data_IF_534742816797
#
_entry.id   IF_534742816797
#
_cell.length_a   1.000
_cell.length_b   1.000
_cell.length_c   1.000
_cell.angle_alpha   90.00
_cell.angle_beta   90.00
_cell.angle_gamma   90.00
#
_symmetry.space_group_name_H-M   'P 1'
#
loop_
_entity.id
_entity.type
_entity.pdbx_description
1 polymer ?
#
# COMPACT_ATOMS: atom_id res chain seq x y z
N UNK A 1 -34.14 12.32 0.80
CA UNK A 1 -32.34 11.68 0.94
C UNK A 1 -31.75 12.73 0.61
N UNK A 2 -30.67 12.35 1.67
CA UNK A 2 -29.56 12.68 1.94
C UNK A 2 -28.21 12.89 1.49
N UNK A 3 -28.78 11.96 -0.08
CA UNK A 3 -27.26 11.57 -0.83
C UNK A 3 -26.93 13.13 -1.89
N UNK A 4 -25.38 13.63 -2.00
CA UNK A 4 -25.05 14.33 -3.01
C UNK A 4 -24.10 14.14 -3.29
N UNK A 5 -23.78 14.82 -4.45
CA UNK A 5 -22.55 14.98 -5.73
C UNK A 5 -22.70 13.18 -5.87
N UNK A 6 -23.84 12.34 -5.94
CA UNK A 6 -23.44 11.05 -6.58
C UNK A 6 -24.26 10.93 -7.64
N UNK A 7 -23.34 9.90 -8.62
CA UNK A 7 -23.81 9.49 -9.75
C UNK A 7 -24.64 8.47 -9.80
N UNK A 8 -26.12 8.27 -10.08
CA UNK A 8 -26.59 7.00 -9.66
C UNK A 8 -27.28 6.58 -11.70
N UNK A 9 -26.96 5.16 -11.53
CA UNK A 9 -27.49 4.74 -13.12
C UNK A 9 -28.20 3.79 -12.90
N UNK A 10 -29.52 4.07 -13.32
CA UNK A 10 -30.89 3.13 -13.34
C UNK A 10 -30.93 2.73 -14.62
N UNK A 11 -31.30 1.64 -14.83
CA UNK A 11 -31.98 0.61 -15.92
C UNK A 11 -32.77 -0.63 -15.82
N UNK A 12 -33.55 -0.71 -16.02
CA UNK A 12 -34.53 -2.08 -16.14
C UNK A 12 -34.83 -2.42 -14.55
N UNK A 13 -34.83 -2.01 -13.81
CA UNK A 13 -34.67 -2.13 -12.32
C UNK A 13 -33.63 -2.52 -11.92
N UNK A 14 -32.61 -2.34 -12.12
CA UNK A 14 -31.61 -2.28 -11.39
C UNK A 14 -31.07 -0.64 -11.52
N UNK A 15 -30.45 -0.28 -10.13
CA UNK A 15 -29.40 0.77 -10.19
C UNK A 15 -28.24 0.09 -9.42
N UNK A 16 -26.89 1.66 -10.08
CA UNK A 16 -25.54 1.68 -9.77
C UNK A 16 -25.59 2.88 -9.44
N UNK A 17 -24.40 2.86 -8.39
CA UNK A 17 -23.72 4.08 -8.10
C UNK A 17 -22.34 4.09 -8.32
N UNK A 18 -22.04 5.49 -9.30
CA UNK A 18 -20.95 5.66 -9.72
C UNK A 18 -19.78 6.67 -9.42
N UNK A 19 -18.48 6.37 -8.98
CA UNK A 19 -17.21 7.33 -8.48
C UNK A 19 -16.62 7.25 -9.27
N UNK A 20 -16.23 8.68 -9.41
CA UNK A 20 -14.78 8.68 -10.10
C UNK A 20 -13.23 8.06 -9.21
N UNK A 21 -12.38 7.39 -9.89
CA UNK A 21 -11.44 6.58 -9.27
C UNK A 21 -10.06 7.32 -9.72
N UNK A 22 -9.11 7.75 -9.35
CA UNK A 22 -7.86 7.57 -9.88
C UNK A 22 -6.69 6.89 -9.34
N UNK A 23 -5.76 6.81 -10.30
CA UNK A 23 -4.17 6.09 -10.27
C UNK A 23 -3.64 6.73 -8.79
N UNK A 24 -3.02 5.92 -8.15
CA UNK A 24 -1.98 6.58 -7.42
C UNK A 24 -0.67 7.51 -8.04
N UNK A 25 -0.48 7.41 -9.41
CA UNK A 25 0.33 7.75 -10.36
C UNK A 25 1.88 7.57 -10.12
N UNK A 26 2.79 7.95 -10.14
CA UNK A 26 4.43 8.49 -10.13
C UNK A 26 4.65 8.98 -9.80
N UNK A 27 5.81 9.89 -9.78
CA UNK A 27 6.55 10.79 -9.63
C UNK A 27 7.68 11.19 -11.28
N UNK A 28 7.33 11.89 -12.15
CA UNK A 28 8.31 11.52 -13.51
C UNK A 28 9.15 12.21 -13.03
N UNK A 29 9.65 13.03 -11.83
CA UNK A 29 10.99 13.92 -11.60
C UNK A 29 11.54 13.31 -10.58
N UNK A 30 12.91 13.45 -9.93
CA UNK A 30 13.58 12.85 -8.64
C UNK A 30 13.80 13.95 -7.64
N UNK A 31 13.75 15.52 -8.30
CA UNK A 31 14.06 16.78 -7.88
C UNK A 31 13.44 17.50 -8.07
N UNK A 32 13.08 18.87 -7.70
CA UNK A 32 12.08 20.28 -7.82
C UNK A 32 12.90 20.56 -9.02
N UNK A 33 14.50 20.16 -9.40
CA UNK A 33 15.01 21.32 -9.84
C UNK A 33 14.95 20.74 -11.45
N UNK A 34 15.11 19.41 -11.79
CA UNK A 34 14.87 18.50 -12.46
C UNK A 34 14.07 18.71 -13.58
N UNK A 35 14.36 18.50 -15.06
CA UNK A 35 13.41 18.92 -15.72
C UNK A 35 12.26 17.56 -16.17
N UNK A 36 11.10 17.64 -15.96
CA UNK A 36 9.97 16.82 -16.79
C UNK A 36 9.90 16.46 -17.60
N UNK A 37 10.49 15.46 -18.30
CA UNK A 37 10.92 14.79 -20.06
C UNK A 37 10.27 14.15 -20.19
N UNK A 38 10.01 13.63 -21.65
CA UNK A 38 8.58 13.07 -22.39
C UNK A 38 9.15 11.74 -22.29
N UNK A 39 10.45 11.85 -22.32
CA UNK A 39 11.15 10.21 -21.91
C UNK A 39 10.48 9.80 -20.34
N UNK A 40 11.27 10.11 -19.73
CA UNK A 40 10.51 10.05 -18.36
C UNK A 40 9.05 9.66 -17.65
N UNK A 41 8.22 10.17 -18.70
CA UNK A 41 6.63 10.38 -18.99
C UNK A 41 6.51 8.64 -19.38
N UNK A 42 7.42 8.61 -20.82
CA UNK A 42 7.26 7.42 -21.21
C UNK A 42 7.26 5.72 -20.62
N UNK A 43 8.58 6.02 -20.01
CA UNK A 43 9.50 5.09 -18.77
C UNK A 43 8.26 4.52 -18.00
N UNK A 44 7.52 5.88 -17.44
CA UNK A 44 6.57 5.50 -16.11
C UNK A 44 5.43 5.05 -16.46
N UNK A 45 4.66 5.25 -17.03
CA UNK A 45 3.60 5.61 -18.31
C UNK A 45 2.73 4.22 -17.72
N UNK A 46 3.28 3.01 -18.14
CA UNK A 46 2.79 1.63 -16.88
C UNK A 46 2.34 1.53 -15.49
N UNK A 47 2.82 2.86 -14.95
CA UNK A 47 2.74 2.68 -13.64
C UNK A 47 1.43 4.13 -13.39
N UNK A 48 1.75 5.12 -14.25
CA UNK A 48 0.86 6.28 -14.27
C UNK A 48 -1.04 5.77 -14.65
N UNK A 49 -0.78 4.68 -15.10
CA UNK A 49 -1.90 4.00 -15.94
C UNK A 49 -2.72 2.50 -15.09
N UNK A 50 -1.55 2.35 -13.74
CA UNK A 50 -1.91 1.02 -13.25
C UNK A 50 -3.14 2.12 -12.30
N UNK A 51 -4.16 0.95 -12.21
CA UNK A 51 -5.14 1.06 -11.54
C UNK A 51 -6.15 0.12 -9.96
N UNK A 52 -5.00 -0.70 -10.24
CA UNK A 52 -4.98 -1.61 -9.26
C UNK A 52 -5.05 -1.26 -7.53
N UNK A 53 -4.53 -0.59 -7.32
CA UNK A 53 -4.58 0.53 -5.92
C UNK A 53 -5.37 2.05 -6.09
N UNK A 54 -6.29 2.37 -6.80
CA UNK A 54 -6.92 3.47 -7.50
C UNK A 54 -7.21 3.92 -5.86
N UNK A 55 -7.53 5.29 -6.03
CA UNK A 55 -8.14 5.92 -5.23
C UNK A 55 -9.33 6.66 -5.02
N UNK A 56 -10.73 6.80 -4.55
CA UNK A 56 -11.48 7.19 -4.82
C UNK A 56 -11.44 8.97 -4.71
N UNK A 57 -11.73 10.39 -5.82
CA UNK A 57 -11.44 11.38 -6.23
C UNK A 57 -12.72 11.31 -5.30
N UNK A 58 -12.45 12.66 -4.17
CA UNK A 58 -13.34 12.79 -2.70
C UNK A 58 -13.30 14.32 -3.19
N UNK A 59 -12.64 15.38 -3.11
CA UNK A 59 -12.43 16.60 -3.29
C UNK A 59 -11.22 17.17 -3.68
N UNK A 60 -11.49 18.46 -4.43
CA UNK A 60 -10.46 19.04 -4.42
C UNK A 60 -9.38 19.43 -3.71
N UNK A 61 -9.81 20.00 -2.54
CA UNK A 61 -9.04 19.62 -1.11
C UNK A 61 -7.88 18.97 -0.77
N UNK A 62 -8.47 17.71 -0.74
CA UNK A 62 -7.72 16.46 -0.97
C UNK A 62 -7.13 16.10 -1.51
N UNK A 63 -7.32 16.45 -2.98
CA UNK A 63 -6.50 16.71 -4.08
C UNK A 63 -5.05 17.27 -4.09
N UNK A 64 -5.31 18.42 -3.94
CA UNK A 64 -4.17 19.48 -3.52
C UNK A 64 -2.96 19.65 -2.39
N UNK A 65 -3.53 18.63 -1.44
CA UNK A 65 -3.11 18.15 -0.15
C UNK A 65 -1.76 17.24 -0.61
N UNK A 66 -2.67 16.04 -1.52
CA UNK A 66 -1.92 15.15 -1.72
C UNK A 66 -0.73 15.63 -2.85
N UNK A 67 -0.99 16.63 -3.32
CA UNK A 67 0.51 17.33 -4.21
C UNK A 67 1.02 18.17 -4.12
N UNK A 68 1.03 18.73 -2.89
CA UNK A 68 1.40 19.58 -2.29
C UNK A 68 2.74 18.52 -1.35
N UNK A 69 2.44 17.56 -0.47
CA UNK A 69 3.09 16.66 0.07
C UNK A 69 4.01 15.80 -1.06
N UNK A 70 3.47 15.64 -2.02
CA UNK A 70 4.38 14.76 -3.14
C UNK A 70 5.67 15.88 -3.55
N UNK A 71 5.30 17.38 -3.80
CA UNK A 71 6.36 18.23 -3.88
C UNK A 71 7.36 18.41 -2.84
N UNK A 72 6.88 18.16 -1.56
CA UNK A 72 7.55 18.53 -0.64
C UNK A 72 8.74 17.38 -0.52
N UNK A 73 7.95 16.37 -0.81
CA UNK A 73 8.97 15.06 -0.75
C UNK A 73 10.01 15.64 -1.92
N UNK A 74 9.72 15.97 -2.85
CA UNK A 74 10.64 16.24 -4.46
C UNK A 74 11.95 17.47 -3.87
N UNK A 75 11.30 18.38 -2.82
CA UNK A 75 11.98 19.11 -2.24
C UNK A 75 13.07 19.53 -1.47
N UNK A 76 12.81 18.46 -0.63
CA UNK A 76 13.73 17.65 0.69
C UNK A 76 14.86 16.68 -0.38
N UNK A 77 14.62 16.35 -1.78
CA UNK A 77 15.71 15.70 -2.30
C UNK A 77 16.04 14.15 -2.03
N UNK A 78 14.99 13.44 -0.86
CA UNK A 78 14.99 12.23 -0.69
C UNK A 78 14.94 11.38 -2.25
N UNK A 79 15.37 10.41 -2.38
CA UNK A 79 15.25 9.41 -3.87
C UNK A 79 14.20 8.75 -3.44
N UNK A 80 13.24 8.83 -4.57
CA UNK A 80 11.90 7.99 -4.39
C UNK A 80 12.46 7.04 -4.60
N UNK A 81 12.39 5.60 -3.78
CA UNK A 81 12.62 4.32 -3.70
C UNK A 81 12.36 3.80 -5.24
N UNK A 82 13.23 3.88 -6.42
CA UNK A 82 12.80 3.63 -7.49
C UNK A 82 11.69 2.41 -7.80
N UNK A 83 10.79 2.75 -8.76
CA UNK A 83 9.91 1.85 -9.51
C UNK A 83 9.77 0.40 -8.99
N UNK A 84 10.48 0.15 -8.39
CA UNK A 84 10.15 -1.04 -7.41
C UNK A 84 9.68 -1.64 -6.43
N UNK A 85 10.09 0.03 -5.65
CA UNK A 85 9.49 -0.16 -4.61
C UNK A 85 8.20 0.15 -4.37
N UNK A 86 6.93 -0.36 -5.01
CA UNK A 86 5.83 -0.59 -3.88
C UNK A 86 6.06 -0.10 -2.42
N UNK A 87 5.85 0.90 -2.02
CA UNK A 87 5.53 1.32 -0.69
C UNK A 87 4.20 -0.01 -0.48
N UNK A 88 4.35 -1.36 -0.18
CA UNK A 88 3.89 -2.26 -0.35
C UNK A 88 2.70 -1.74 1.00
N UNK A 89 1.46 -1.33 0.64
CA UNK A 89 0.37 -1.25 1.78
C UNK A 89 0.16 -2.67 2.06
N UNK A 90 1.42 -2.73 3.54
CA UNK A 90 0.91 -4.26 4.62
C UNK A 90 -0.59 -3.71 4.99
N UNK A 91 -1.69 -4.42 4.27
CA UNK A 91 -2.88 -4.38 5.01
C UNK A 91 -3.11 -5.87 5.56
N UNK A 92 -3.71 -5.72 7.04
CA UNK A 92 -3.71 -7.08 7.46
C UNK A 92 -4.77 -6.73 8.09
N UNK A 93 -5.51 -8.20 8.83
CA UNK A 93 -6.65 -8.06 9.70
C UNK A 93 -6.19 -8.84 10.69
N UNK A 94 -7.78 -9.30 11.79
CA UNK A 94 -7.87 -10.22 12.89
C UNK A 94 -6.61 -11.35 12.96
N UNK A 95 -7.33 -11.91 11.49
CA UNK A 95 -6.72 -13.14 10.76
C UNK A 95 -5.53 -13.64 11.51
N UNK A 96 -4.73 -12.60 10.43
CA UNK A 96 -3.56 -12.28 10.14
C UNK A 96 -2.46 -12.47 11.29
N UNK A 97 -3.53 -11.45 12.34
CA UNK A 97 -2.49 -11.46 13.78
C UNK A 97 -2.55 -12.83 14.38
N UNK A 98 -3.90 -13.49 14.82
CA UNK A 98 -3.99 -14.74 15.06
C UNK A 98 -3.06 -15.65 14.37
N UNK A 99 -3.13 -15.45 12.98
CA UNK A 99 -1.83 -16.73 12.91
C UNK A 99 -0.84 -16.49 12.71
N UNK A 100 -0.17 -15.12 12.63
CA UNK A 100 1.36 -15.06 13.73
C UNK A 100 1.47 -15.69 14.60
N UNK A 101 0.26 -15.31 15.59
CA UNK A 101 0.81 -15.68 16.91
C UNK A 101 0.82 -17.15 17.45
N UNK A 102 0.16 -17.93 16.84
CA UNK A 102 0.02 -19.46 16.49
C UNK A 102 1.58 -19.94 16.09
N UNK A 103 1.83 -18.89 14.52
CA UNK A 103 3.29 -19.21 14.31
C UNK A 103 4.71 -18.85 15.13
N UNK A 104 4.54 -18.50 16.40
CA UNK A 104 5.30 -17.81 17.22
C UNK A 104 4.97 -19.23 18.28
N UNK A 105 4.09 -20.07 18.43
CA UNK A 105 3.52 -20.99 19.68
C UNK A 105 2.74 -20.24 20.52
N UNK A 106 1.72 -19.35 20.01
CA UNK A 106 1.11 -19.06 21.00
C UNK A 106 -0.36 -19.85 20.90
N UNK A 107 -0.95 -21.08 21.98
CA UNK A 107 -1.66 -21.94 22.45
C UNK A 107 -2.79 -21.57 23.28
N UNK A 108 -3.74 -22.27 22.60
CA UNK A 108 -5.01 -22.01 23.50
C UNK A 108 -5.40 -23.00 24.62
N UNK A 109 -4.14 -23.34 25.09
CA UNK A 109 -3.93 -24.50 26.16
C UNK A 109 -3.83 -23.64 27.08
N UNK A 110 -3.05 -22.55 26.72
CA UNK A 110 -2.65 -21.43 28.11
C UNK A 110 -4.01 -19.82 27.90
N UNK A 111 -4.70 -19.81 28.83
CA UNK A 111 -6.26 -19.08 28.88
C UNK A 111 -5.62 -17.23 28.97
N UNK A 112 -4.57 -17.09 29.08
CA UNK A 112 -3.76 -16.22 29.20
C UNK A 112 -3.75 -15.84 28.10
N UNK A 113 -3.52 -16.34 27.14
CA UNK A 113 -2.85 -16.45 25.41
C UNK A 113 -4.00 -16.37 24.54
N UNK A 114 -4.99 -16.61 24.75
CA UNK A 114 -6.65 -16.93 24.64
C UNK A 114 -7.05 -14.80 24.02
N UNK A 115 -6.38 -14.31 24.64
CA UNK A 115 -6.35 -12.44 24.05
C UNK A 115 -5.67 -12.47 23.33
N UNK A 116 -4.77 -13.01 22.04
CA UNK A 116 -3.87 -13.17 21.01
C UNK A 116 -4.49 -14.02 20.47
N UNK A 117 -5.52 -14.96 20.33
CA UNK A 117 -5.80 -15.81 19.24
C UNK A 117 -7.10 -16.03 19.20
N UNK A 118 -8.08 -15.08 19.41
CA UNK A 118 -9.44 -14.51 19.31
C UNK A 118 -10.29 -13.23 19.85
N UNK A 119 -10.17 -12.78 18.22
CA UNK A 119 -10.59 -11.33 17.89
C UNK A 119 -11.72 -10.61 18.73
N UNK A 120 -12.68 -11.45 19.38
CA UNK A 120 -13.38 -10.62 20.14
C UNK A 120 -13.52 -11.13 21.46
N UNK A 121 -12.68 -11.29 22.25
CA UNK A 121 -11.74 -10.99 23.44
C UNK A 121 -11.91 -9.80 23.86
N UNK A 122 -11.69 -9.13 24.81
CA UNK A 122 -12.06 -7.84 25.33
C UNK A 122 -10.57 -7.14 25.67
N UNK A 123 -9.58 -7.83 25.31
CA UNK A 123 -8.84 -7.39 25.26
C UNK A 123 -7.85 -8.29 24.17
N UNK A 124 -8.20 -8.41 22.99
CA UNK A 124 -7.84 -9.01 21.97
C UNK A 124 -6.02 -7.66 21.61
N UNK A 125 -5.26 -8.43 21.67
CA UNK A 125 -3.90 -7.76 21.12
C UNK A 125 -3.01 -8.40 20.58
N UNK A 126 -2.09 -7.60 19.90
CA UNK A 126 -0.90 -8.37 18.80
C UNK A 126 0.53 -8.33 19.79
N UNK A 127 0.89 -9.52 18.81
CA UNK A 127 2.22 -9.57 19.65
C UNK A 127 3.06 -8.88 18.71
N UNK A 128 3.72 -7.76 19.85
CA UNK A 128 4.31 -6.57 19.49
C UNK A 128 5.92 -6.86 18.66
N UNK A 129 6.05 -8.19 18.04
CA UNK A 129 7.16 -8.25 17.29
C UNK A 129 6.63 -8.57 15.36
N UNK A 130 4.88 -8.79 15.59
CA UNK A 130 3.88 -8.51 14.22
C UNK A 130 4.88 -7.38 13.54
N UNK A 131 5.04 -6.18 14.13
CA UNK A 131 5.11 -5.20 13.42
C UNK A 131 6.35 -5.32 12.29
N UNK A 132 7.56 -6.17 12.68
CA UNK A 132 8.57 -6.77 11.90
C UNK A 132 7.94 -6.57 10.53
N UNK A 133 6.84 -7.24 10.41
CA UNK A 133 6.82 -7.96 9.31
C UNK A 133 6.51 -6.99 8.04
N UNK A 134 6.19 -5.95 7.85
CA UNK A 134 5.95 -5.40 6.52
C UNK A 134 7.31 -4.39 6.21
N UNK A 135 8.23 -4.54 7.05
CA UNK A 135 9.81 -4.28 7.12
C UNK A 135 10.35 -5.06 6.66
N UNK A 136 10.73 -6.33 6.94
CA UNK A 136 10.63 -7.74 6.37
C UNK A 136 10.12 -7.38 4.69
N UNK A 137 8.97 -7.87 4.63
CA UNK A 137 8.28 -7.97 3.48
C UNK A 137 8.84 -6.57 2.70
N UNK A 138 8.67 -5.56 3.16
CA UNK A 138 9.64 -4.67 1.79
C UNK A 138 10.94 -4.98 1.98
N UNK A 139 12.16 -5.24 2.53
CA UNK A 139 13.46 -5.28 1.88
C UNK A 139 13.32 -7.16 1.32
N UNK A 140 12.65 -7.91 1.35
CA UNK A 140 12.59 -9.22 0.87
C UNK A 140 12.14 -9.20 -0.70
N UNK A 141 10.86 -8.24 -0.69
CA UNK A 141 10.21 -8.33 -1.63
C UNK A 141 11.46 -7.32 -2.97
N UNK A 142 11.94 -6.40 -2.27
CA UNK A 142 13.49 -5.56 -2.24
C UNK A 142 14.40 -6.61 -3.47
N UNK A 143 14.74 -7.65 -2.69
CA UNK A 143 15.66 -8.62 -3.07
C UNK A 143 15.67 -9.97 -4.21
N UNK A 144 14.28 -9.81 -4.38
CA UNK A 144 13.60 -11.24 -5.61
C UNK A 144 14.23 -10.72 -7.04
N UNK A 145 14.81 -9.95 -7.09
CA UNK A 145 14.91 -9.55 -8.69
C UNK A 145 16.78 -9.45 -8.94
N UNK A 146 17.71 -9.56 -8.66
CA UNK A 146 18.70 -9.41 -8.89
C UNK A 146 20.00 -10.72 -8.64
N UNK A 147 19.14 -11.82 -9.01
CA UNK A 147 20.02 -13.02 -8.70
C UNK A 147 19.62 -12.80 -10.53
N UNK A 148 21.14 -12.76 -10.74
CA UNK A 148 22.20 -12.87 -11.76
C UNK A 148 21.70 -14.11 -12.88
N UNK A 149 21.43 -14.83 -13.92
CA UNK A 149 20.91 -16.27 -14.01
C UNK A 149 22.41 -16.66 -13.53
N UNK A 150 22.68 -18.10 -12.84
CA UNK A 150 23.81 -18.97 -12.58
C UNK A 150 24.84 -17.94 -11.42
N UNK A 151 24.39 -16.97 -10.85
CA UNK A 151 25.20 -16.67 -9.49
C UNK A 151 24.52 -17.12 -8.11
N UNK A 152 24.49 -18.12 -7.35
CA UNK A 152 24.59 -18.22 -6.28
C UNK A 152 24.94 -17.45 -4.57
N UNK A 153 24.13 -16.80 -3.64
CA UNK A 153 24.53 -16.01 -3.00
C UNK A 153 24.95 -17.21 -1.44
N UNK A 154 25.78 -17.18 -1.29
CA UNK A 154 26.06 -18.12 0.15
C UNK A 154 25.70 -17.14 1.22
N UNK A 155 24.71 -17.45 2.15
CA UNK A 155 24.84 -16.74 3.48
C UNK A 155 25.86 -18.01 4.79
N UNK A 156 26.32 -17.00 5.01
CA UNK A 156 27.53 -17.31 6.13
C UNK A 156 27.08 -16.34 7.24
#
# INVERSE_FOLDING_TARGET
CQENGTIIESAAGWAGKSQIYRSKGCLIRQRITDPATIESVQANWPEITNMKNAVPLVSLSASRVALVEKLEYLRKGEQTPTSSSEGALFTFSSKDLILYALGVGASVQNPEELKLLYENHQNFSVIPSFYILPSMHAVTSFRRLNTIPGKTISLE
#
